data_IF_107327378447
#
_entry.id   IF_107327378447
#
_cell.length_a   1.000
_cell.length_b   1.000
_cell.length_c   1.000
_cell.angle_alpha   90.00
_cell.angle_beta   90.00
_cell.angle_gamma   90.00
#
_symmetry.space_group_name_H-M   'P 1'
#
loop_
_entity.id
_entity.type
_entity.pdbx_description
1 polymer ?
#
# COMPACT_ATOMS: atom_id res chain seq x y z
N UNK A 1 -12.18 16.28 2.32
CA UNK A 1 -11.56 15.31 2.44
C UNK A 1 -10.28 15.72 3.60
N UNK A 2 -9.34 14.54 4.00
CA UNK A 2 -8.53 14.81 4.92
C UNK A 2 -7.31 15.89 4.32
N UNK A 3 -7.05 16.57 4.12
CA UNK A 3 -5.57 17.27 3.59
C UNK A 3 -4.33 16.23 3.46
N UNK A 4 -4.29 16.18 4.62
CA UNK A 4 -3.11 14.62 5.19
C UNK A 4 -3.17 13.41 4.44
N UNK A 5 -4.48 13.43 3.60
CA UNK A 5 -4.37 11.91 2.92
C UNK A 5 -4.01 12.48 1.32
N UNK A 6 -3.82 13.66 0.48
CA UNK A 6 -3.80 14.00 -0.49
C UNK A 6 -2.54 13.54 -1.08
N UNK A 7 -2.42 13.31 -2.23
CA UNK A 7 -1.30 12.12 -2.33
C UNK A 7 -0.80 12.84 -4.16
N UNK A 8 0.21 12.84 -4.77
CA UNK A 8 0.25 13.30 -5.94
C UNK A 8 0.74 12.15 -6.63
N UNK A 9 -0.40 11.50 -7.88
CA UNK A 9 0.49 10.18 -8.41
C UNK A 9 0.92 10.34 -9.23
N UNK A 10 1.92 9.45 -9.54
CA UNK A 10 3.63 9.58 -10.05
C UNK A 10 2.58 9.22 -11.79
N UNK A 11 3.33 10.03 -12.75
CA UNK A 11 2.99 9.60 -13.87
C UNK A 11 3.48 7.85 -15.10
N UNK A 12 4.34 7.54 -13.73
CA UNK A 12 4.57 5.93 -14.61
C UNK A 12 4.98 5.22 -13.28
N UNK A 13 4.28 3.69 -13.99
CA UNK A 13 4.41 2.88 -12.75
C UNK A 13 5.28 2.48 -11.60
N UNK A 14 6.65 2.26 -12.48
CA UNK A 14 8.27 2.26 -11.15
C UNK A 14 8.35 3.34 -10.50
N UNK A 15 7.72 4.65 -10.46
CA UNK A 15 7.39 5.68 -9.55
C UNK A 15 6.71 5.80 -8.42
N UNK A 16 5.26 4.87 -8.69
CA UNK A 16 4.25 4.69 -8.35
C UNK A 16 4.61 3.78 -7.23
N UNK A 17 5.34 2.50 -7.95
CA UNK A 17 5.31 1.50 -6.53
C UNK A 17 6.33 1.99 -5.90
N UNK A 18 7.93 2.83 -6.08
CA UNK A 18 8.52 3.71 -5.53
C UNK A 18 7.68 4.00 -4.45
N UNK A 19 6.84 4.85 -4.37
CA UNK A 19 6.34 5.78 -3.41
C UNK A 19 5.54 5.21 -2.72
N UNK A 20 4.79 3.83 -3.12
CA UNK A 20 4.14 2.52 -2.16
C UNK A 20 5.22 1.86 -1.65
N UNK A 21 6.39 1.94 -1.84
CA UNK A 21 7.72 1.03 -0.94
C UNK A 21 7.54 2.45 0.39
N UNK A 22 7.67 3.53 -0.22
CA UNK A 22 7.96 4.85 0.96
C UNK A 22 6.73 4.53 2.08
N UNK A 23 6.02 4.23 1.99
CA UNK A 23 4.28 4.30 2.44
C UNK A 23 4.32 3.19 3.22
N UNK A 24 5.27 1.79 2.71
CA UNK A 24 5.29 0.72 3.88
C UNK A 24 6.61 1.00 4.70
N UNK A 25 7.45 1.63 4.34
CA UNK A 25 8.50 1.96 5.66
C UNK A 25 7.88 2.53 6.77
N UNK A 26 7.36 4.11 6.27
CA UNK A 26 6.38 4.64 7.29
C UNK A 26 5.43 3.87 7.91
N UNK A 27 4.83 3.13 7.64
CA UNK A 27 3.95 2.18 8.27
C UNK A 27 4.58 1.66 9.19
N UNK A 28 5.81 0.68 8.88
CA UNK A 28 6.84 -0.04 10.12
C UNK A 28 7.21 0.86 10.73
N UNK A 29 8.02 2.02 10.66
CA UNK A 29 8.29 2.85 11.81
C UNK A 29 7.20 3.13 12.80
N UNK A 30 5.94 3.58 12.11
CA UNK A 30 4.75 3.58 12.83
C UNK A 30 4.63 2.49 14.09
N UNK A 31 4.41 1.16 13.89
CA UNK A 31 4.22 0.47 14.16
C UNK A 31 5.49 -0.26 15.32
N UNK A 32 6.63 -0.02 14.78
CA UNK A 32 7.23 0.06 15.78
C UNK A 32 7.51 1.02 17.04
N UNK A 33 7.15 2.25 16.70
CA UNK A 33 6.76 3.44 17.97
C UNK A 33 5.92 3.46 18.42
N UNK A 34 5.01 2.19 18.31
CA UNK A 34 3.59 2.25 18.71
C UNK A 34 2.74 3.15 18.27
N UNK A 35 2.44 4.23 17.26
CA UNK A 35 1.67 5.41 17.06
C UNK A 35 0.91 4.64 16.17
N UNK A 36 0.08 3.97 16.77
CA UNK A 36 -1.13 3.86 15.76
C UNK A 36 -2.22 4.12 15.69
N UNK A 37 -2.54 5.02 16.07
CA UNK A 37 -3.78 6.01 15.33
C UNK A 37 -2.73 6.95 14.01
N UNK A 38 -1.69 7.03 13.90
CA UNK A 38 -1.32 7.39 12.66
C UNK A 38 -1.19 6.67 11.65
N UNK A 39 -1.05 5.23 11.21
CA UNK A 39 -0.94 4.76 10.56
C UNK A 39 -1.92 4.93 9.03
N UNK A 40 -2.75 5.39 9.26
CA UNK A 40 -3.88 5.23 8.62
C UNK A 40 -3.41 6.28 7.77
N UNK A 41 -2.74 7.50 7.96
CA UNK A 41 -2.03 8.34 6.30
C UNK A 41 -1.10 8.19 6.14
N UNK A 42 0.15 6.87 5.93
CA UNK A 42 0.81 6.02 4.96
C UNK A 42 0.09 5.33 3.84
N UNK A 43 -1.38 4.56 5.17
CA UNK A 43 -1.93 3.29 5.07
C UNK A 43 -2.97 3.87 3.56
N UNK A 44 -3.45 5.15 3.75
CA UNK A 44 -4.68 5.34 2.79
C UNK A 44 -4.07 6.46 1.70
N UNK A 45 -3.03 6.66 1.69
CA UNK A 45 -2.20 7.33 0.47
C UNK A 45 -1.42 6.20 -0.11
N UNK A 46 -0.90 5.05 0.14
CA UNK A 46 -0.42 3.90 -0.17
C UNK A 46 -2.06 3.47 -0.91
N UNK A 47 -3.02 3.42 -0.75
CA UNK A 47 -4.33 2.80 -1.18
C UNK A 47 -4.45 3.51 -2.58
N UNK A 48 -4.60 5.52 -2.69
CA UNK A 48 -4.55 6.15 -3.69
C UNK A 48 -3.45 5.82 -4.78
N UNK A 49 -1.88 5.85 -4.77
CA UNK A 49 -1.02 4.97 -5.36
C UNK A 49 -1.35 3.63 -5.95
N UNK A 50 -1.89 2.92 -5.45
CA UNK A 50 -2.26 1.50 -5.55
C UNK A 50 -3.11 1.96 -6.79
N UNK A 51 -4.44 2.01 -6.50
CA UNK A 51 -5.41 2.32 -7.02
C UNK A 51 -5.02 3.31 -8.39
N UNK A 52 -4.29 3.89 -8.55
CA UNK A 52 -3.15 4.82 -9.83
C UNK A 52 -2.87 3.81 -10.88
N UNK A 53 -2.15 2.64 -10.27
CA UNK A 53 -1.59 1.52 -10.78
C UNK A 53 -2.35 0.60 -12.02
N UNK A 54 -4.09 0.75 -11.89
CA UNK A 54 -4.77 0.09 -13.02
C UNK A 54 -4.69 0.81 -14.35
N UNK A 55 -4.19 1.84 -14.66
CA UNK A 55 -3.85 2.49 -16.00
C UNK A 55 -2.24 2.36 -16.53
N UNK A 56 -1.54 1.70 -15.79
CA UNK A 56 -0.07 1.09 -16.24
C UNK A 56 0.01 -0.56 -16.61
N UNK A 57 -1.00 -0.58 -16.77
CA UNK A 57 -0.75 -2.89 -16.71
C UNK A 57 -0.39 -3.23 -18.06
N UNK A 58 -1.08 -1.92 -19.10
CA UNK A 58 -0.84 -2.84 -20.75
C UNK A 58 0.37 -3.46 -21.55
N UNK A 59 1.66 -2.52 -20.58
CA UNK A 59 2.60 -3.53 -21.19
C UNK A 59 3.49 -4.69 -20.49
N UNK A 60 2.67 -5.02 -19.50
CA UNK A 60 3.26 -6.18 -18.75
C UNK A 60 2.59 -7.45 -19.58
N UNK A 61 3.52 -8.70 -19.31
CA UNK A 61 2.77 -9.74 -19.60
C UNK A 61 1.55 -10.55 -18.77
N UNK A 62 0.74 -10.94 -19.39
CA UNK A 62 -0.85 -11.21 -18.79
C UNK A 62 -0.35 -11.97 -17.60
N UNK A 63 0.12 -12.86 -16.95
CA UNK A 63 0.70 -13.48 -15.99
C UNK A 63 0.67 -12.18 -14.52
N UNK A 64 1.74 -11.08 -15.24
CA UNK A 64 2.18 -10.09 -14.28
C UNK A 64 0.61 -9.11 -14.14
N UNK A 65 0.03 -8.86 -15.22
CA UNK A 65 -1.77 -8.16 -15.16
C UNK A 65 -2.15 -8.71 -13.77
N UNK A 66 -2.27 -9.65 -13.96
CA UNK A 66 -3.09 -10.45 -13.07
C UNK A 66 -2.24 -10.44 -11.52
N UNK A 67 -1.26 -10.97 -11.36
CA UNK A 67 -0.63 -10.57 -10.08
C UNK A 67 -0.86 -8.71 -9.67
N UNK A 68 -0.79 -7.96 -10.42
CA UNK A 68 -0.85 -6.29 -10.02
C UNK A 68 -2.50 -6.29 -9.62
N UNK A 69 -3.46 -6.78 -10.15
CA UNK A 69 -4.73 -6.93 -9.99
C UNK A 69 -4.85 -7.25 -8.65
N UNK A 70 -4.41 -8.53 -8.68
CA UNK A 70 -4.94 -9.10 -7.50
C UNK A 70 -4.02 -8.20 -5.92
N UNK A 71 -2.76 -7.64 -6.55
CA UNK A 71 -1.95 -6.75 -5.08
C UNK A 71 -2.54 -6.11 -5.19
N UNK A 72 -2.91 -5.06 -5.90
CA UNK A 72 -3.51 -4.03 -5.94
C UNK A 72 -4.88 -3.91 -5.04
N UNK A 73 -6.00 -5.39 -4.83
CA UNK A 73 -6.75 -5.55 -4.56
C UNK A 73 -6.74 -5.53 -3.09
N UNK A 74 -5.61 -6.66 -2.42
CA UNK A 74 -5.14 -6.55 -1.52
C UNK A 74 -4.53 -5.44 -0.56
N UNK A 75 -4.35 -4.56 -1.20
CA UNK A 75 -3.46 -3.64 -0.56
C UNK A 75 -4.72 -2.89 -0.14
N UNK A 76 -5.66 -2.32 -0.52
CA UNK A 76 -6.76 -1.61 -0.89
C UNK A 76 -7.32 -1.92 0.70
N UNK A 77 -7.83 -3.30 0.28
CA UNK A 77 -8.52 -3.81 1.94
C UNK A 77 -7.34 -3.86 2.92
N UNK A 78 -6.63 -4.15 2.90
CA UNK A 78 -5.43 -4.21 4.11
C UNK A 78 -5.23 -3.33 4.47
N UNK A 79 -5.37 -1.72 3.64
CA UNK A 79 -5.20 -0.40 4.11
C UNK A 79 -6.45 -0.12 5.17
N UNK A 80 -7.29 -0.42 4.07
CA UNK A 80 -8.18 0.26 5.36
C UNK A 80 -8.86 -0.74 6.66
N UNK A 81 -8.49 -2.24 6.91
CA UNK A 81 -8.34 -2.58 8.09
C UNK A 81 -6.59 -1.93 8.98
N UNK A 82 -5.49 -1.52 8.08
CA UNK A 82 -4.91 -0.39 9.13
C UNK A 82 -5.45 0.51 9.56
N UNK A 83 -6.35 1.25 8.57
CA UNK A 83 -7.23 2.38 9.60
C UNK A 83 -7.82 2.31 10.47
N UNK A 84 -8.83 1.13 10.23
CA UNK A 84 -9.83 0.57 11.35
C UNK A 84 -8.99 -0.24 12.65
N UNK A 85 -8.14 -0.94 12.33
CA UNK A 85 -7.44 -1.49 13.46
C UNK A 85 -6.59 -0.60 14.36
N UNK A 86 -5.67 0.40 13.74
CA UNK A 86 -5.17 1.47 14.22
C UNK A 86 -5.78 2.58 14.87
N UNK A 87 -7.09 2.61 14.87
CA UNK A 87 -7.96 3.79 15.65
C UNK A 87 -8.09 2.81 16.96
N UNK A 88 -8.63 1.57 16.46
CA UNK A 88 -9.35 0.58 17.95
C UNK A 88 -7.53 0.51 19.46
N UNK A 89 -6.51 0.81 18.41
CA UNK A 89 -5.15 -0.31 18.62
C UNK A 89 -4.88 -1.22 19.03
N UNK A 90 -5.57 -2.02 17.90
CA UNK A 90 -5.44 -3.71 18.73
C UNK A 90 -4.38 -4.45 17.88
N UNK A 91 -3.20 -3.95 18.37
CA UNK A 91 -1.79 -4.99 17.99
C UNK A 91 -1.88 -6.19 16.99
N UNK A 92 -2.36 -7.30 17.78
CA UNK A 92 -2.42 -8.13 16.92
C UNK A 92 -3.27 -8.04 15.68
N UNK A 93 -4.31 -7.35 15.45
CA UNK A 93 -5.20 -7.40 14.12
C UNK A 93 -4.34 -6.32 13.33
N UNK A 94 -3.44 -5.33 13.86
CA UNK A 94 -2.96 -4.55 13.26
C UNK A 94 -1.79 -5.34 12.25
N UNK A 95 -1.13 -6.08 13.09
CA UNK A 95 0.15 -7.08 12.61
C UNK A 95 -0.38 -7.80 11.23
N UNK A 96 -1.67 -8.52 11.57
CA UNK A 96 -2.56 -9.17 10.42
C UNK A 96 -2.81 -8.78 9.57
N UNK A 97 -3.14 -7.33 9.02
CA UNK A 97 -3.57 -6.30 8.11
C UNK A 97 -2.15 -6.14 8.04
N UNK A 98 -1.20 -5.66 8.74
CA UNK A 98 0.09 -5.38 7.64
C UNK A 98 0.72 -6.41 7.02
N UNK A 99 0.89 -7.90 7.76
CA UNK A 99 1.45 -8.72 6.86
C UNK A 99 0.64 -8.60 5.46
N UNK A 100 -0.68 -8.64 5.38
CA UNK A 100 -1.05 -8.82 3.78
C UNK A 100 -1.31 -7.41 3.21
N UNK A 101 -0.66 -6.24 4.03
CA UNK A 101 -0.27 -5.38 2.99
C UNK A 101 1.07 -5.41 2.62
N UNK A 102 2.08 -5.88 3.23
CA UNK A 102 3.51 -5.83 3.00
C UNK A 102 3.53 -6.90 2.00
N UNK A 103 2.88 -7.55 1.97
CA UNK A 103 2.94 -9.35 0.86
C UNK A 103 2.43 -8.31 -0.55
N UNK A 104 1.63 -7.72 -0.37
CA UNK A 104 0.88 -6.86 -1.53
C UNK A 104 1.85 -6.10 -1.99
N UNK A 105 2.73 -5.21 -1.46
CA UNK A 105 3.83 -4.63 -1.57
C UNK A 105 5.01 -5.48 -2.65
N UNK A 106 5.30 -6.46 -2.24
CA UNK A 106 5.93 -7.33 -2.30
C UNK A 106 5.65 -7.78 -3.94
N UNK A 107 4.39 -7.62 -3.94
CA UNK A 107 4.16 -8.34 -5.14
C UNK A 107 4.13 -7.35 -6.34
N UNK A 108 3.59 -5.84 -5.93
CA UNK A 108 3.68 -5.30 -6.89
C UNK A 108 4.98 -4.89 -7.26
N UNK A 109 6.33 -4.87 -6.22
CA UNK A 109 7.85 -4.91 -6.61
C UNK A 109 8.12 -5.81 -7.77
N UNK A 110 7.90 -7.21 -7.38
CA UNK A 110 7.92 -7.97 -8.23
C UNK A 110 7.83 -7.77 -9.67
N UNK A 111 6.65 -7.48 -10.03
CA UNK A 111 5.49 -7.38 -10.95
C UNK A 111 6.36 -6.50 -11.82
N UNK A 112 7.15 -5.55 -11.17
CA UNK A 112 7.57 -3.96 -12.19
C UNK A 112 9.03 -4.17 -11.75
N UNK A 113 9.73 -4.92 -11.58
CA UNK A 113 11.31 -5.80 -11.64
C UNK A 113 11.59 -4.61 -10.66
N UNK A 114 11.08 -4.03 -9.34
CA UNK A 114 11.79 -3.08 -8.33
C UNK A 114 12.50 -3.75 -7.32
N UNK A 115 13.59 -3.71 -6.76
CA UNK A 115 14.72 -4.25 -6.16
C UNK A 115 14.00 -4.02 -5.07
#
# INVERSE_FOLDING_TARGET
>A
IDALLAVAIPGDPESIVSEIVNRNSDIRKLLETGLFTEIYIPALQAKELALGLGSHTVKLAPDRQVVVTLAVKSLVRSAWLLDWYGDLGNRPLIQEAYSIFETAVSHLRAAYDIP
#
